data_IF_842745639113
#
_entry.id   IF_842745639113
#
_cell.length_a   1.000
_cell.length_b   1.000
_cell.length_c   1.000
_cell.angle_alpha   90.00
_cell.angle_beta   90.00
_cell.angle_gamma   90.00
#
_symmetry.space_group_name_H-M   'P 1'
#
loop_
_entity.id
_entity.type
_entity.pdbx_description
1 polymer ?
#
# COMPACT_ATOMS: atom_id res chain seq x y z
N UNK A 1 52.51 54.14 25.92
CA UNK A 1 53.48 53.43 25.07
C UNK A 1 52.61 52.85 24.19
N UNK A 2 53.01 52.25 22.63
CA UNK A 2 52.33 51.59 22.38
C UNK A 2 53.07 50.01 22.45
N UNK A 3 52.37 49.19 21.90
CA UNK A 3 52.59 47.81 20.42
C UNK A 3 52.27 46.38 21.64
N UNK A 4 51.62 45.58 20.91
CA UNK A 4 51.18 45.26 19.52
C UNK A 4 49.96 43.49 19.48
N UNK A 5 49.15 43.49 18.65
CA UNK A 5 48.33 42.26 18.98
C UNK A 5 48.69 41.17 18.25
N UNK A 6 48.06 40.17 18.58
CA UNK A 6 47.86 38.65 18.14
C UNK A 6 46.38 38.52 17.52
N UNK A 7 45.75 38.03 16.27
CA UNK A 7 44.80 37.53 16.26
C UNK A 7 44.26 36.59 16.17
N UNK A 8 43.16 36.01 16.22
CA UNK A 8 42.72 34.71 15.53
C UNK A 8 41.71 34.77 15.37
N UNK A 9 40.63 34.76 14.17
CA UNK A 9 39.38 34.66 14.23
C UNK A 9 38.86 33.85 13.02
N UNK A 10 37.47 33.13 13.35
CA UNK A 10 35.97 33.13 12.59
C UNK A 10 37.08 31.35 11.61
N UNK A 11 35.83 30.67 11.33
CA UNK A 11 34.75 31.10 10.43
C UNK A 11 33.33 30.61 10.85
N UNK A 12 32.09 31.83 10.94
CA UNK A 12 31.05 31.42 10.52
C UNK A 12 30.34 30.86 9.19
N UNK A 13 29.66 29.82 8.64
CA UNK A 13 29.84 29.39 7.65
C UNK A 13 28.42 30.60 7.17
N UNK A 14 28.01 30.71 5.54
CA UNK A 14 27.01 31.42 5.12
C UNK A 14 25.67 31.64 4.85
N UNK A 15 24.96 32.45 5.09
CA UNK A 15 23.67 32.54 4.36
C UNK A 15 23.37 32.07 3.10
N UNK A 16 22.25 31.03 2.78
CA UNK A 16 21.68 30.45 1.59
C UNK A 16 20.80 31.91 0.55
N UNK A 17 20.67 31.94 -0.56
CA UNK A 17 20.23 33.21 -1.11
C UNK A 17 18.90 32.29 -1.50
N UNK A 18 17.53 33.25 -1.39
CA UNK A 18 16.47 32.92 -1.60
C UNK A 18 16.09 33.05 -3.25
N UNK A 19 15.72 32.14 -4.00
CA UNK A 19 15.34 32.13 -5.37
C UNK A 19 13.49 32.72 -5.30
N UNK A 20 13.98 33.75 -6.30
CA UNK A 20 12.12 34.51 -6.95
C UNK A 20 11.73 33.88 -7.95
N UNK A 21 10.31 33.69 -8.20
CA UNK A 21 10.32 33.10 -9.56
C UNK A 21 10.17 34.01 -10.39
N UNK A 22 10.53 33.46 -11.94
CA UNK A 22 10.34 33.88 -13.38
C UNK A 22 8.93 33.76 -13.91
N UNK A 23 8.49 34.43 -14.51
CA UNK A 23 7.26 34.25 -15.00
C UNK A 23 7.89 34.31 -16.20
N UNK A 24 7.23 32.78 -17.20
CA UNK A 24 7.18 32.37 -18.89
C UNK A 24 6.58 34.19 -19.64
N UNK A 25 7.26 34.56 -20.27
CA UNK A 25 6.73 34.97 -21.49
C UNK A 25 7.04 34.05 -22.83
N UNK A 26 6.21 34.13 -24.01
CA UNK A 26 6.22 33.19 -25.30
C UNK A 26 7.07 34.07 -26.33
N UNK A 27 7.69 33.98 -27.04
CA UNK A 27 8.00 34.43 -28.78
C UNK A 27 8.00 33.86 -29.32
N UNK A 28 7.42 33.60 -30.48
CA UNK A 28 7.28 33.17 -31.79
C UNK A 28 8.79 33.66 -32.42
N UNK A 29 9.28 33.18 -33.39
CA UNK A 29 9.98 33.24 -33.84
C UNK A 29 10.31 32.27 -35.56
N UNK A 30 9.63 32.32 -36.50
CA UNK A 30 10.30 31.93 -38.13
C UNK A 30 11.31 32.62 -38.12
N UNK A 31 12.22 31.54 -38.95
CA UNK A 31 12.79 32.03 -40.33
C UNK A 31 13.55 30.97 -40.60
N UNK A 32 13.63 30.41 -42.12
CA UNK A 32 14.23 29.96 -43.38
C UNK A 32 15.63 29.70 -43.30
N UNK A 33 15.71 28.96 -44.36
CA UNK A 33 16.51 28.79 -45.84
C UNK A 33 18.33 27.54 -45.19
N UNK A 34 18.61 26.39 -45.46
CA UNK A 34 19.17 26.18 -46.50
C UNK A 34 20.86 26.06 -45.94
N UNK A 35 21.58 25.39 -46.08
CA UNK A 35 23.04 25.37 -46.26
C UNK A 35 23.50 23.76 -45.98
N UNK A 36 24.41 23.45 -47.30
CA UNK A 36 24.67 22.05 -47.32
C UNK A 36 26.12 21.43 -47.11
N UNK A 37 26.91 20.66 -46.00
CA UNK A 37 27.58 19.63 -46.24
C UNK A 37 27.98 18.61 -45.19
N UNK A 38 28.52 17.45 -44.99
CA UNK A 38 29.55 17.10 -44.02
C UNK A 38 29.39 16.70 -42.37
N UNK A 39 29.26 15.13 -42.23
CA UNK A 39 29.50 14.12 -41.65
C UNK A 39 29.67 15.12 -39.71
N UNK A 40 28.90 14.55 -39.33
CA UNK A 40 28.79 14.50 -37.95
C UNK A 40 27.57 13.34 -37.44
N UNK A 41 27.12 12.26 -37.58
CA UNK A 41 26.09 11.56 -37.27
C UNK A 41 26.06 11.31 -35.52
N UNK A 42 26.02 11.79 -34.76
CA UNK A 42 25.56 11.61 -33.28
C UNK A 42 24.70 11.11 -33.49
N UNK A 43 24.88 9.96 -32.65
CA UNK A 43 23.89 8.69 -32.42
C UNK A 43 22.83 9.78 -31.40
N UNK A 44 21.00 9.83 -32.43
CA UNK A 44 20.00 10.21 -31.87
C UNK A 44 19.97 9.17 -30.00
N UNK A 45 19.76 9.82 -28.91
CA UNK A 45 19.80 8.98 -27.35
C UNK A 45 18.50 8.47 -27.91
N UNK A 46 18.43 6.95 -28.00
CA UNK A 46 17.57 6.22 -28.36
C UNK A 46 17.60 5.84 -26.79
N UNK A 47 16.41 6.71 -26.41
CA UNK A 47 16.14 6.61 -24.89
C UNK A 47 14.18 7.38 -25.08
N UNK A 48 13.57 7.00 -26.25
CA UNK A 48 12.40 7.43 -25.66
C UNK A 48 11.62 7.65 -24.54
N UNK A 49 11.68 8.44 -23.22
CA UNK A 49 11.03 7.78 -22.42
C UNK A 49 9.24 7.20 -22.16
N UNK A 50 9.76 5.39 -22.24
CA UNK A 50 8.72 4.99 -22.60
C UNK A 50 7.48 5.48 -21.45
N UNK A 51 6.42 5.97 -22.27
CA UNK A 51 5.72 6.72 -20.55
C UNK A 51 4.58 5.65 -20.85
N UNK A 52 4.68 4.61 -19.37
CA UNK A 52 3.40 3.32 -19.21
C UNK A 52 2.41 4.60 -19.12
N UNK A 53 1.06 3.85 -19.57
CA UNK A 53 -0.32 4.12 -19.72
C UNK A 53 -0.87 3.20 -18.74
N UNK A 54 -1.50 3.87 -17.46
CA UNK A 54 -2.48 3.36 -16.16
C UNK A 54 -3.72 3.22 -16.73
N UNK A 55 -4.00 2.41 -17.43
CA UNK A 55 -5.55 2.03 -17.66
C UNK A 55 -6.05 1.80 -16.54
N UNK A 56 -6.97 2.21 -16.40
CA UNK A 56 -8.44 1.73 -15.17
C UNK A 56 -8.81 0.45 -15.07
N UNK A 57 -8.55 -0.87 -14.30
CA UNK A 57 -9.44 -1.51 -14.46
C UNK A 57 -10.63 -1.95 -15.38
N UNK A 58 -11.70 -1.33 -14.78
CA UNK A 58 -13.30 -1.12 -15.68
C UNK A 58 -13.10 -0.42 -17.15
N UNK A 59 -11.84 -0.20 -17.79
CA UNK A 59 -11.55 0.11 -19.27
C UNK A 59 -9.97 -1.28 -20.09
N UNK A 60 -9.91 -1.89 -19.02
CA UNK A 60 -9.62 -3.10 -19.37
C UNK A 60 -10.28 -3.98 -20.40
N UNK A 61 -9.70 -5.08 -21.47
CA UNK A 61 -10.79 -5.49 -22.72
C UNK A 61 -9.88 -6.93 -22.57
N UNK A 62 -10.70 -8.16 -22.59
CA UNK A 62 -10.62 -9.46 -22.95
C UNK A 62 -8.86 -9.54 -23.49
N UNK A 63 -8.16 -10.45 -23.15
CA UNK A 63 -7.42 -11.11 -24.11
C UNK A 63 -8.09 -12.08 -25.61
N UNK A 64 -7.22 -11.48 -26.99
CA UNK A 64 -8.08 -12.45 -27.94
C UNK A 64 -7.93 -13.67 -28.20
N UNK A 65 -6.21 -14.17 -27.67
CA UNK A 65 -6.28 -15.96 -27.69
C UNK A 65 -5.54 -15.50 -26.10
N UNK A 66 -6.33 -16.32 -25.00
CA UNK A 66 -5.59 -15.93 -23.75
C UNK A 66 -5.37 -17.36 -23.53
N UNK A 67 -5.56 -18.15 -23.61
CA UNK A 67 -4.92 -19.78 -24.11
C UNK A 67 -3.24 -19.82 -24.38
N UNK A 68 -2.97 -19.78 -25.47
CA UNK A 68 -1.58 -19.07 -25.87
C UNK A 68 -1.44 -18.26 -25.13
N UNK A 69 -1.91 -17.45 -24.66
CA UNK A 69 -0.88 -15.98 -23.71
C UNK A 69 -0.43 -16.50 -22.75
N UNK A 70 -1.13 -17.38 -21.84
CA UNK A 70 -0.94 -18.00 -20.23
C UNK A 70 0.20 -18.60 -20.43
N UNK A 71 0.30 -19.24 -21.39
CA UNK A 71 1.70 -20.23 -21.79
C UNK A 71 3.26 -19.11 -21.33
N UNK A 72 3.32 -17.77 -21.92
CA UNK A 72 4.29 -17.63 -21.93
C UNK A 72 4.37 -16.39 -20.56
N UNK A 73 3.01 -16.20 -20.20
CA UNK A 73 3.64 -15.28 -19.14
C UNK A 73 3.99 -15.23 -17.55
N UNK A 74 4.31 -16.03 -17.38
CA UNK A 74 5.75 -16.28 -16.30
C UNK A 74 7.04 -15.87 -16.69
N UNK A 75 7.20 -15.99 -17.70
CA UNK A 75 8.56 -16.01 -18.87
C UNK A 75 8.50 -13.70 -19.06
N UNK A 76 7.22 -14.08 -19.59
CA UNK A 76 6.87 -12.62 -19.90
C UNK A 76 7.29 -11.67 -18.47
N UNK A 77 6.57 -11.76 -17.73
CA UNK A 77 7.28 -11.37 -16.47
C UNK A 77 8.43 -10.97 -15.49
N UNK A 78 9.27 -12.34 -15.93
CA UNK A 78 10.67 -11.99 -15.50
C UNK A 78 11.63 -11.35 -16.20
N UNK A 79 11.02 -10.84 -17.18
CA UNK A 79 11.65 -10.16 -18.51
C UNK A 79 12.65 -9.20 -18.02
N UNK A 80 14.26 -9.11 -18.58
CA UNK A 80 14.55 -8.05 -18.48
C UNK A 80 14.59 -6.65 -18.86
N UNK A 81 13.02 -6.26 -20.11
CA UNK A 81 12.91 -5.48 -20.38
C UNK A 81 11.78 -4.98 -19.78
N UNK A 82 11.96 -3.99 -18.91
CA UNK A 82 11.14 -3.38 -17.95
C UNK A 82 9.51 -3.13 -18.33
N UNK A 83 9.70 -2.68 -19.98
CA UNK A 83 8.45 -2.16 -20.32
C UNK A 83 7.49 -3.82 -20.72
N UNK A 84 8.31 -4.47 -21.43
CA UNK A 84 7.51 -6.11 -21.59
C UNK A 84 7.16 -6.25 -19.91
N UNK A 85 7.67 -5.82 -19.09
CA UNK A 85 7.25 -6.56 -17.87
C UNK A 85 5.60 -5.52 -17.72
N UNK A 86 5.71 -4.56 -17.48
CA UNK A 86 4.59 -3.91 -17.63
C UNK A 86 3.35 -4.13 -18.46
N UNK A 87 3.48 -4.48 -19.78
CA UNK A 87 3.09 -5.25 -20.49
C UNK A 87 2.42 -6.51 -19.83
N UNK A 88 2.88 -7.64 -19.32
CA UNK A 88 2.24 -8.30 -18.64
C UNK A 88 2.08 -8.23 -17.60
N UNK A 89 2.24 -7.56 -16.78
CA UNK A 89 1.28 -7.25 -15.58
C UNK A 89 -0.04 -6.70 -15.88
N UNK A 90 -0.38 -5.78 -17.03
CA UNK A 90 -1.54 -5.39 -17.50
C UNK A 90 -2.10 -6.71 -18.30
N UNK A 91 -1.54 -7.70 -18.89
CA UNK A 91 -2.38 -8.91 -19.28
C UNK A 91 -2.45 -9.94 -17.53
N UNK A 92 -1.81 -9.66 -16.74
CA UNK A 92 -2.08 -10.20 -15.66
C UNK A 92 -3.49 -9.77 -15.36
N UNK A 93 -3.52 -8.76 -14.98
CA UNK A 93 -5.34 -8.35 -14.72
C UNK A 93 -6.06 -8.32 -15.39
N UNK A 94 -5.89 -8.36 -16.82
CA UNK A 94 -6.86 -8.81 -17.62
C UNK A 94 -7.13 -10.51 -17.44
N UNK A 95 -6.22 -11.22 -17.13
CA UNK A 95 -6.76 -12.60 -16.89
C UNK A 95 -7.17 -12.84 -15.64
N UNK A 96 -6.76 -11.81 -14.42
CA UNK A 96 -7.61 -11.63 -13.21
C UNK A 96 -9.45 -11.42 -13.36
N UNK A 97 -9.68 -10.64 -14.47
CA UNK A 97 -10.86 -9.93 -14.46
C UNK A 97 -11.79 -10.48 -15.97
N UNK A 98 -11.13 -11.19 -16.67
CA UNK A 98 -11.68 -11.70 -17.99
C UNK A 98 -11.40 -13.39 -18.30
N UNK A 99 -10.38 -14.21 -17.45
CA UNK A 99 -9.69 -15.37 -17.81
C UNK A 99 -9.38 -16.15 -16.51
N UNK A 100 -10.22 -15.60 -15.29
CA UNK A 100 -9.23 -16.28 -14.06
C UNK A 100 -9.18 -17.82 -13.47
N UNK A 101 -10.09 -18.40 -14.83
CA UNK A 101 -9.95 -19.86 -14.59
C UNK A 101 -8.57 -20.19 -14.78
N UNK A 102 -8.13 -19.75 -15.82
CA UNK A 102 -6.80 -19.84 -16.65
C UNK A 102 -5.76 -18.99 -15.68
N UNK A 103 -5.66 -18.73 -15.29
CA UNK A 103 -4.53 -18.01 -13.99
C UNK A 103 -4.81 -18.15 -12.81
N UNK A 104 -5.73 -19.53 -12.22
CA UNK A 104 -6.01 -19.69 -10.99
C UNK A 104 -4.91 -20.50 -11.12
N UNK A 105 -4.37 -21.81 -11.89
CA UNK A 105 -3.63 -22.84 -11.86
C UNK A 105 -1.92 -22.96 -11.28
N UNK A 106 -1.56 -21.34 -12.03
CA UNK A 106 -0.51 -20.62 -11.84
C UNK A 106 -0.25 -19.60 -10.75
N UNK A 107 -1.61 -19.24 -9.91
CA UNK A 107 -1.98 -18.14 -9.62
C UNK A 107 -0.81 -17.65 -7.88
N UNK A 108 0.00 -18.50 -7.34
CA UNK A 108 0.60 -18.89 -6.74
C UNK A 108 1.99 -18.07 -6.97
N UNK A 109 2.40 -18.49 -8.39
CA UNK A 109 3.94 -18.07 -9.02
C UNK A 109 3.48 -16.94 -9.59
N UNK A 110 2.35 -16.50 -10.16
CA UNK A 110 1.76 -15.26 -10.44
C UNK A 110 2.10 -13.62 -9.36
N UNK A 111 1.56 -14.52 -8.01
CA UNK A 111 1.13 -13.57 -6.59
C UNK A 111 3.03 -13.15 -6.37
N UNK A 112 3.90 -14.36 -6.32
CA UNK A 112 5.16 -14.43 -6.23
C UNK A 112 6.07 -12.95 -6.84
N UNK A 113 5.89 -13.08 -8.28
CA UNK A 113 6.32 -12.34 -9.15
C UNK A 113 5.96 -11.05 -9.04
N UNK A 114 4.16 -10.95 -9.10
CA UNK A 114 3.89 -9.47 -8.56
C UNK A 114 4.15 -8.94 -7.43
N UNK A 115 4.81 -9.38 -6.22
CA UNK A 115 5.53 -9.05 -4.81
C UNK A 115 6.96 -8.85 -5.43
N UNK A 116 7.84 -9.85 -6.26
CA UNK A 116 9.23 -9.78 -6.58
C UNK A 116 9.29 -8.32 -7.40
N UNK A 117 8.23 -7.89 -8.25
CA UNK A 117 8.44 -5.98 -9.42
C UNK A 117 8.08 -5.27 -8.49
N UNK A 118 7.26 -5.61 -7.09
CA UNK A 118 6.68 -4.58 -6.49
C UNK A 118 7.99 -3.89 -5.70
N UNK A 119 9.06 -4.50 -5.49
CA UNK A 119 10.77 -4.48 -5.15
C UNK A 119 11.26 -3.60 -6.08
N UNK A 120 10.99 -3.33 -7.28
CA UNK A 120 11.50 -2.71 -8.70
C UNK A 120 11.57 -1.10 -8.48
N UNK A 121 13.16 -0.63 -8.37
CA UNK A 121 13.27 1.36 -8.02
C UNK A 121 12.21 2.04 -8.82
N UNK A 122 11.79 1.05 -10.08
CA UNK A 122 11.44 1.95 -11.18
C UNK A 122 10.00 2.11 -10.26
N UNK A 123 9.09 3.49 -10.62
CA UNK A 123 7.50 3.15 -9.93
C UNK A 123 6.68 2.74 -11.26
N UNK A 124 6.91 3.24 -12.20
CA UNK A 124 5.75 2.52 -13.25
C UNK A 124 5.81 0.48 -12.68
N UNK A 125 6.95 0.19 -12.80
CA UNK A 125 6.76 -1.11 -12.70
C UNK A 125 6.15 -1.43 -11.35
N UNK A 126 6.29 -0.54 -10.40
CA UNK A 126 6.03 -0.51 -8.78
C UNK A 126 4.36 -0.31 -8.74
N UNK A 127 3.85 0.40 -9.43
CA UNK A 127 2.59 0.72 -9.53
C UNK A 127 2.06 -0.16 -10.47
N UNK A 128 2.30 -0.28 -11.57
CA UNK A 128 1.45 -1.43 -12.13
C UNK A 128 1.18 -2.84 -11.77
N UNK A 129 2.34 -2.90 -10.72
CA UNK A 129 2.47 -4.43 -10.20
C UNK A 129 1.46 -4.36 -8.44
N UNK A 130 1.06 -3.13 -8.40
CA UNK A 130 0.15 -2.89 -7.36
C UNK A 130 -1.45 -2.47 -7.82
N UNK A 131 -1.59 -2.34 -8.96
CA UNK A 131 -2.57 -2.29 -9.91
C UNK A 131 -3.14 -3.90 -10.13
N UNK A 132 -2.02 -4.55 -10.82
CA UNK A 132 -2.22 -6.12 -10.48
C UNK A 132 -2.72 -6.98 -9.36
N UNK A 133 -1.90 -6.48 -8.42
CA UNK A 133 -2.25 -6.96 -7.21
C UNK A 133 -3.73 -6.73 -6.75
N UNK A 134 -4.09 -5.35 -6.91
CA UNK A 134 -5.51 -4.85 -6.84
C UNK A 134 -6.55 -6.07 -7.43
N UNK A 135 -6.54 -6.06 -8.62
CA UNK A 135 -7.39 -7.21 -10.05
C UNK A 135 -6.99 -8.36 -9.38
N UNK A 136 -6.20 -8.68 -8.81
CA UNK A 136 -6.01 -10.21 -8.53
C UNK A 136 -6.83 -10.07 -7.20
N UNK A 137 -6.96 -9.33 -6.37
CA UNK A 137 -7.44 -9.26 -4.94
C UNK A 137 -9.42 -9.53 -4.97
N UNK A 138 -9.46 -8.70 -5.75
CA UNK A 138 -10.84 -8.50 -6.49
C UNK A 138 -11.35 -9.94 -7.20
N UNK A 139 -10.64 -10.92 -7.95
CA UNK A 139 -10.88 -11.89 -8.45
C UNK A 139 -11.04 -13.24 -7.45
N UNK A 140 -9.67 -13.14 -7.03
CA UNK A 140 -9.68 -14.73 -6.01
C UNK A 140 -10.06 -14.13 -4.42
N UNK A 141 -9.66 -13.01 -4.16
CA UNK A 141 -10.77 -12.95 -2.44
C UNK A 141 -9.93 -14.20 -1.74
N UNK A 142 -10.73 -14.66 -1.01
CA UNK A 142 -10.47 -15.30 -0.08
C UNK A 142 -9.74 -17.06 -0.87
N UNK A 143 -9.38 -17.18 -2.26
CA UNK A 143 -8.45 -18.67 -2.36
C UNK A 143 -7.33 -18.00 -2.61
N UNK A 144 -7.07 -16.86 -2.05
CA UNK A 144 -5.28 -16.56 -1.86
C UNK A 144 -5.00 -16.82 -0.24
N UNK A 145 -5.70 -17.10 0.70
CA UNK A 145 -5.47 -18.22 1.93
C UNK A 145 -5.28 -19.89 1.41
N UNK A 146 -5.51 -20.12 0.57
CA UNK A 146 -5.23 -21.62 0.02
C UNK A 146 -3.22 -21.54 0.48
N UNK A 147 -3.34 -23.05 0.89
CA UNK A 147 -1.94 -23.08 1.62
C UNK A 147 -0.86 -23.31 0.35
N UNK A 148 -0.90 -23.32 -0.64
CA UNK A 148 -0.03 -23.61 -2.08
C UNK A 148 -0.11 -22.03 -2.17
N UNK A 149 -0.91 -21.24 -1.68
CA UNK A 149 -0.53 -19.52 -2.19
C UNK A 149 0.07 -18.78 -0.93
N UNK A 150 -0.70 -19.03 -0.15
CA UNK A 150 -0.56 -18.37 1.49
C UNK A 150 0.94 -17.37 1.42
N UNK A 151 2.22 -18.48 0.84
CA UNK A 151 3.42 -18.09 1.72
C UNK A 151 3.82 -17.05 0.90
N UNK A 152 3.24 -17.06 -0.88
CA UNK A 152 3.40 -15.97 -1.50
C UNK A 152 2.59 -14.60 -1.52
N UNK A 153 1.37 -14.90 -1.12
CA UNK A 153 0.52 -13.91 -0.76
C UNK A 153 1.08 -13.23 0.73
N UNK A 154 1.11 -13.34 1.89
CA UNK A 154 2.40 -12.97 3.00
C UNK A 154 3.53 -12.27 2.11
N UNK A 155 4.14 -12.64 1.17
CA UNK A 155 5.52 -11.69 0.91
C UNK A 155 4.80 -10.43 -0.33
N UNK A 156 3.64 -10.84 -0.77
CA UNK A 156 2.92 -9.62 -1.76
C UNK A 156 2.42 -8.61 -0.42
N UNK A 157 1.55 -9.23 0.29
CA UNK A 157 0.99 -8.40 1.83
C UNK A 157 2.03 -7.38 2.66
N UNK A 158 3.30 -8.33 2.64
CA UNK A 158 4.31 -6.96 3.41
C UNK A 158 4.49 -6.27 2.69
N UNK A 159 5.19 -6.58 1.49
CA UNK A 159 5.03 -5.39 0.33
C UNK A 159 4.55 -4.42 -0.19
N UNK A 160 3.24 -4.57 0.07
CA UNK A 160 2.05 -3.63 -0.23
C UNK A 160 1.98 -2.87 0.47
N UNK A 161 2.21 -3.14 2.45
CA UNK A 161 2.17 -2.52 3.53
C UNK A 161 3.65 -1.14 3.37
N UNK A 162 4.62 -1.76 3.19
CA UNK A 162 5.54 -0.94 2.77
C UNK A 162 5.63 0.05 1.38
N UNK A 163 4.82 -0.33 0.44
CA UNK A 163 4.84 0.58 -0.69
C UNK A 163 3.51 1.63 -0.34
N UNK A 164 2.43 1.39 0.50
CA UNK A 164 1.91 2.40 1.39
C UNK A 164 2.31 3.12 2.21
N UNK A 165 3.93 2.92 2.97
CA UNK A 165 4.38 3.90 3.44
C UNK A 165 5.50 4.55 3.45
N UNK A 166 5.49 4.62 1.64
CA UNK A 166 6.53 5.70 1.46
C UNK A 166 6.35 6.98 1.21
N UNK A 167 7.01 8.07 1.14
CA UNK A 167 6.68 9.27 0.64
C UNK A 167 6.64 9.33 -1.21
N UNK A 168 6.51 8.94 -1.40
CA UNK A 168 5.95 8.67 -3.31
C UNK A 168 4.75 8.90 -3.50
N UNK A 169 4.03 9.64 -3.74
CA UNK A 169 2.28 10.24 -3.05
C UNK A 169 1.84 8.86 -4.60
N UNK A 170 1.78 9.29 -5.80
CA UNK A 170 1.81 8.13 -6.84
C UNK A 170 1.77 6.83 -6.64
N UNK A 171 2.80 6.46 -5.70
CA UNK A 171 2.81 4.52 -5.63
C UNK A 171 1.82 4.47 -4.26
N UNK A 172 2.03 5.58 -2.98
CA UNK A 172 1.11 5.20 -2.22
C UNK A 172 -0.44 5.22 -2.41
N UNK A 173 -0.35 6.30 -2.83
CA UNK A 173 -2.14 6.07 -3.17
C UNK A 173 -2.93 4.68 -3.65
N UNK A 174 -1.97 4.58 -4.33
CA UNK A 174 -2.04 3.27 -5.03
C UNK A 174 -2.02 1.49 -4.34
N UNK A 175 -1.42 1.78 -3.49
CA UNK A 175 -0.95 0.86 -2.34
C UNK A 175 -2.41 0.97 -1.37
N UNK A 176 -2.38 2.09 -0.95
CA UNK A 176 -3.66 2.30 -0.13
C UNK A 176 -5.00 1.59 -0.88
N UNK A 177 -5.25 2.35 -2.07
CA UNK A 177 -6.36 1.86 -2.70
C UNK A 177 -6.16 0.35 -2.89
N UNK A 178 -5.46 -0.53 -2.98
CA UNK A 178 -4.94 -2.04 -3.59
C UNK A 178 -5.22 -3.03 -1.95
N UNK A 179 -4.89 -2.19 -1.17
CA UNK A 179 -5.13 -2.27 0.55
C UNK A 179 -6.65 -2.37 1.16
N UNK A 180 -7.56 -1.59 0.36
CA UNK A 180 -8.87 -0.81 0.38
C UNK A 180 -9.30 -2.14 -0.39
N UNK A 181 -9.10 -2.32 -1.02
CA UNK A 181 -9.72 -3.33 -2.67
C UNK A 181 -9.73 -4.86 -1.64
N UNK A 182 -8.29 -5.08 -1.03
CA UNK A 182 -7.82 -6.60 -0.22
C UNK A 182 -8.84 -6.69 0.74
N UNK A 183 -9.07 -5.58 1.87
CA UNK A 183 -10.01 -5.94 2.56
C UNK A 183 -11.43 -5.89 2.24
N UNK A 184 -12.13 -5.34 0.92
CA UNK A 184 -13.03 -5.14 -0.38
C UNK A 184 -13.39 -6.75 -0.05
N UNK A 185 -12.60 -7.22 -0.79
CA UNK A 185 -12.50 -8.53 -1.38
C UNK A 185 -12.32 -9.84 -0.76
N UNK A 186 -12.17 -10.01 0.95
CA UNK A 186 -11.78 -11.06 1.66
C UNK A 186 -12.66 -11.41 2.85
N UNK A 187 -13.13 -12.63 3.22
CA UNK A 187 -12.78 -12.70 4.60
C UNK A 187 -13.11 -12.03 5.46
N UNK A 188 -13.47 -11.19 6.82
CA UNK A 188 -12.51 -10.56 7.45
C UNK A 188 -11.24 -11.28 8.36
N UNK A 189 -11.61 -12.33 9.14
CA UNK A 189 -11.49 -13.20 10.46
C UNK A 189 -10.00 -13.89 9.24
N UNK A 190 -9.93 -14.49 8.35
CA UNK A 190 -8.53 -14.58 7.98
C UNK A 190 -7.89 -13.91 7.53
N UNK A 191 -8.18 -12.72 6.85
CA UNK A 191 -7.19 -11.46 6.96
C UNK A 191 -7.48 -10.79 8.23
N UNK A 192 -7.96 -10.56 8.60
CA UNK A 192 -7.70 -9.63 10.01
C UNK A 192 -6.40 -10.81 11.07
N UNK A 193 -6.30 -12.38 10.84
CA UNK A 193 -5.16 -13.21 11.24
C UNK A 193 -4.21 -13.21 10.61
N UNK A 194 -4.10 -13.49 9.54
CA UNK A 194 -2.49 -12.52 8.50
C UNK A 194 -2.25 -11.09 8.96
N UNK A 195 -2.93 -10.19 9.19
CA UNK A 195 -2.69 -8.81 9.38
C UNK A 195 -2.18 -8.51 10.59
N UNK A 196 -2.54 -9.25 11.40
CA UNK A 196 -2.25 -8.85 13.47
C UNK A 196 -0.86 -8.91 13.85
N UNK A 197 0.38 -9.60 12.82
CA UNK A 197 1.63 -9.49 12.77
C UNK A 197 2.03 -8.25 12.73
N UNK A 198 1.45 -7.19 11.27
CA UNK A 198 1.96 -5.72 11.50
C UNK A 198 1.28 -4.66 11.77
N UNK A 199 0.51 -5.39 13.02
CA UNK A 199 -0.25 -4.25 14.17
C UNK A 199 1.20 -3.80 14.86
N UNK A 200 1.76 -4.58 14.98
CA UNK A 200 3.10 -4.35 16.44
C UNK A 200 4.26 -4.40 15.18
N UNK A 201 4.73 -3.80 13.94
CA UNK A 201 5.90 -3.55 13.17
C UNK A 201 6.52 -2.83 13.41
N UNK A 202 8.04 -2.77 13.75
CA UNK A 202 8.94 -2.04 14.07
C UNK A 202 8.93 -0.54 12.94
N UNK A 203 8.54 -0.52 12.12
CA UNK A 203 8.25 0.80 11.23
C UNK A 203 6.81 1.47 11.59
N UNK A 204 6.58 2.56 12.06
CA UNK A 204 5.29 3.48 12.45
C UNK A 204 4.44 3.24 11.50
N UNK A 205 5.03 3.92 9.93
CA UNK A 205 4.28 3.97 8.74
C UNK A 205 3.33 2.56 8.51
N UNK A 206 4.59 1.59 8.31
CA UNK A 206 3.58 -0.12 7.96
C UNK A 206 2.34 -0.32 9.46
N UNK A 207 2.78 0.10 10.77
CA UNK A 207 1.82 -0.18 11.96
C UNK A 207 0.61 0.79 11.41
N UNK A 208 0.93 2.47 11.18
CA UNK A 208 -0.61 2.59 10.90
C UNK A 208 -1.59 2.11 9.74
N UNK A 209 -0.57 1.40 8.65
CA UNK A 209 -1.36 1.20 7.44
C UNK A 209 -1.90 -0.19 7.59
N UNK A 210 -1.37 -1.21 8.26
CA UNK A 210 -1.38 -2.62 9.27
C UNK A 210 -3.13 -2.22 9.83
N UNK A 211 -3.14 -1.31 10.83
CA UNK A 211 -3.76 -0.18 11.59
C UNK A 211 -5.33 -0.03 11.17
N UNK A 212 -5.02 0.47 9.73
CA UNK A 212 -6.53 0.88 9.05
C UNK A 212 -7.10 -0.09 8.37
N UNK A 213 -6.02 -1.21 8.21
CA UNK A 213 -6.73 -2.52 7.68
C UNK A 213 -7.44 -3.47 8.35
N UNK A 214 -6.68 -3.67 9.44
CA UNK A 214 -7.52 -4.59 10.60
C UNK A 214 -8.86 -3.69 11.20
N UNK A 215 -8.82 -2.60 11.42
CA UNK A 215 -9.86 -1.62 11.61
C UNK A 215 -11.35 -1.63 11.02
N UNK A 216 -10.54 -1.79 9.87
CA UNK A 216 -11.74 -1.86 8.40
C UNK A 216 -12.30 -3.58 8.21
N UNK A 217 -11.40 -4.70 8.55
CA UNK A 217 -11.88 -5.86 8.64
C UNK A 217 -12.57 -6.38 9.75
N UNK A 218 -12.54 -5.39 10.98
CA UNK A 218 -12.95 -5.45 12.33
C UNK A 218 -14.64 -4.82 12.24
N UNK A 219 -14.78 -3.92 11.38
CA UNK A 219 -15.66 -3.02 11.32
C UNK A 219 -16.88 -3.89 10.17
N UNK A 220 -16.04 -4.77 9.77
CA UNK A 220 -17.45 -6.06 8.95
C UNK A 220 -17.80 -7.46 9.66
N UNK A 221 -16.74 -7.23 10.55
CA UNK A 221 -17.31 -8.66 11.43
C UNK A 221 -18.38 -8.37 12.56
N UNK A 222 -19.08 -9.59 12.82
CA UNK A 222 -20.09 -9.99 14.19
C UNK A 222 -19.44 -10.43 15.38
N UNK A 223 -20.44 -10.45 16.23
CA UNK A 223 -19.33 -10.93 17.49
C UNK A 223 -19.19 -12.37 17.61
N UNK A 224 -19.27 -13.19 17.35
CA UNK A 224 -18.86 -14.55 16.93
C UNK A 224 -17.50 -14.34 16.12
N UNK A 225 -17.30 -13.67 15.22
CA UNK A 225 -16.26 -14.10 14.39
C UNK A 225 -15.00 -13.09 15.40
N UNK A 226 -15.47 -11.59 15.87
CA UNK A 226 -14.49 -11.11 17.32
C UNK A 226 -14.46 -12.06 17.98
N UNK A 227 -15.12 -13.05 18.70
CA UNK A 227 -14.76 -14.35 19.64
C UNK A 227 -14.07 -15.24 18.60
N UNK A 228 -14.46 -15.55 17.47
CA UNK A 228 -13.09 -16.42 17.01
C UNK A 228 -11.77 -16.18 16.58
N UNK A 229 -11.63 -14.58 16.84
CA UNK A 229 -10.48 -13.92 16.39
C UNK A 229 -9.84 -13.74 18.02
N UNK A 230 -10.69 -13.93 19.15
CA UNK A 230 -9.87 -13.29 20.21
C UNK A 230 -10.39 -12.34 20.69
N UNK A 231 -12.02 -12.13 21.99
CA UNK A 231 -11.81 -10.93 22.05
C UNK A 231 -11.06 -9.92 22.93
N UNK A 232 -9.89 -10.33 23.65
CA UNK A 232 -8.90 -10.11 24.51
C UNK A 232 -7.87 -9.63 23.84
N UNK A 233 -7.47 -10.34 22.91
CA UNK A 233 -6.54 -10.38 21.87
C UNK A 233 -6.93 -8.84 20.91
N UNK A 234 -8.16 -8.57 20.49
CA UNK A 234 -8.35 -7.97 19.52
C UNK A 234 -8.53 -6.82 20.36
N UNK A 235 -8.89 -6.18 21.57
CA UNK A 235 -9.09 -5.15 22.36
C UNK A 235 -7.85 -4.63 23.09
N UNK A 236 -6.38 -5.38 23.45
CA UNK A 236 -5.11 -5.44 23.55
C UNK A 236 -4.60 -4.61 22.17
N UNK A 237 -4.85 -5.33 21.28
CA UNK A 237 -4.12 -4.45 19.63
C UNK A 237 -4.58 -3.25 19.69
N UNK A 238 -6.06 -3.00 19.93
CA UNK A 238 -6.80 -1.57 19.82
C UNK A 238 -5.60 -0.49 20.93
N UNK A 239 -5.80 -0.88 21.86
CA UNK A 239 -4.95 -0.60 23.15
C UNK A 239 -3.60 0.25 22.77
N UNK A 240 -3.08 -0.88 22.51
CA UNK A 240 -1.24 -0.70 22.39
C UNK A 240 -1.18 0.68 20.86
N UNK A 241 -2.54 0.61 19.80
CA UNK A 241 -2.28 1.39 19.21
C UNK A 241 -2.55 2.73 19.52
N UNK A 242 -3.10 2.79 20.35
CA UNK A 242 -4.00 4.04 21.11
C UNK A 242 -2.81 4.82 21.23
N UNK A 243 -1.64 4.38 21.87
CA UNK A 243 -0.57 5.25 22.42
C UNK A 243 0.73 5.27 20.76
N UNK A 244 0.22 5.17 19.80
CA UNK A 244 0.95 4.89 18.69
C UNK A 244 0.90 6.93 18.33
N UNK A 245 2.27 6.67 17.30
CA UNK A 245 2.94 7.94 17.60
C UNK A 245 2.38 8.90 16.29
N UNK A 246 1.86 8.06 15.12
CA UNK A 246 1.02 8.00 14.26
C UNK A 246 -0.48 8.16 14.27
N UNK A 247 -1.53 9.50 14.45
CA UNK A 247 -2.68 9.25 14.21
C UNK A 247 -3.42 8.49 13.39
N UNK A 248 -3.02 8.13 12.27
CA UNK A 248 -4.08 7.16 11.69
C UNK A 248 -3.98 5.76 12.35
N UNK A 249 -2.97 5.23 12.98
CA UNK A 249 -3.05 4.16 14.02
C UNK A 249 -3.84 4.52 14.79
N UNK A 250 -3.99 5.59 15.71
CA UNK A 250 -4.55 5.92 16.72
C UNK A 250 -6.30 6.23 16.31
N UNK A 251 -6.70 6.55 15.10
CA UNK A 251 -7.78 6.38 14.29
C UNK A 251 -8.25 5.29 14.34
N UNK A 252 -7.38 4.59 13.69
CA UNK A 252 -7.57 2.95 13.60
C UNK A 252 -8.10 2.32 15.13
N UNK A 253 -7.34 2.44 15.93
CA UNK A 253 -7.42 1.91 17.07
C UNK A 253 -8.98 2.43 17.83
N UNK A 254 -9.11 3.61 17.85
CA UNK A 254 -10.68 3.82 18.19
C UNK A 254 -12.07 3.19 17.06
N UNK A 255 -11.59 3.17 15.86
CA UNK A 255 -12.79 2.11 15.19
C UNK A 255 -12.68 0.87 15.76
N UNK A 256 -11.92 0.30 15.72
CA UNK A 256 -11.41 -1.15 16.61
C UNK A 256 -12.64 -1.01 17.57
N UNK A 257 -12.19 -0.04 18.99
CA UNK A 257 -12.69 -0.09 19.99
C UNK A 257 -14.09 0.16 20.03
N UNK A 258 -14.61 1.06 18.86
CA UNK A 258 -15.93 1.61 18.56
C UNK A 258 -17.04 0.13 18.15
N UNK A 259 -16.14 -0.54 17.61
CA UNK A 259 -16.90 -1.97 16.80
C UNK A 259 -16.63 -2.92 17.73
N UNK A 260 -16.30 -3.15 18.55
CA UNK A 260 -16.11 -4.14 19.25
C UNK A 260 -17.55 -3.42 20.28
N UNK A 261 -16.97 -2.21 21.02
CA UNK A 261 -18.40 -2.48 22.21
C UNK A 261 -19.88 -2.08 21.26
N UNK A 262 -19.89 -1.64 19.98
CA UNK A 262 -21.14 -1.83 18.99
C UNK A 262 -21.64 -3.45 19.00
N UNK A 263 -20.77 -4.27 18.46
CA UNK A 263 -20.96 -5.84 18.37
C UNK A 263 -21.71 -6.70 20.14
N UNK A 264 -20.77 -6.06 20.76
CA UNK A 264 -20.45 -6.44 22.52
C UNK A 264 -22.00 -6.24 22.93
N UNK A 265 -22.30 -4.82 22.81
CA UNK A 265 -23.21 -4.07 23.47
C UNK A 265 -24.82 -4.26 23.16
N UNK A 266 -24.90 -4.68 21.59
CA UNK A 266 -25.70 -4.81 20.82
C UNK A 266 -27.35 -5.05 21.21
N UNK A 267 -27.09 -6.33 21.87
CA UNK A 267 -28.79 -6.34 22.34
C UNK A 267 -28.91 -6.30 24.09
N UNK A 268 -27.84 -5.62 24.67
CA UNK A 268 -28.05 -4.77 25.73
C UNK A 268 -28.53 -3.55 26.04
N UNK A 269 -29.28 -3.66 27.18
CA UNK A 269 -29.76 -2.18 27.34
C UNK A 269 -28.91 -1.61 28.17
N UNK A 270 -27.88 -2.17 29.55
CA UNK A 270 -26.78 -1.56 29.78
C UNK A 270 -25.52 -1.66 29.51
N UNK A 271 -25.66 -0.49 28.04
CA UNK A 271 -24.28 -1.13 27.28
C UNK A 271 -22.94 -0.65 27.45
N UNK A 272 -23.01 0.72 28.51
CA UNK A 272 -22.10 1.28 29.35
C UNK A 272 -21.21 0.18 30.41
N UNK A 273 -22.18 -0.45 31.24
CA UNK A 273 -21.62 -1.39 32.42
C UNK A 273 -21.00 -2.63 31.63
N UNK A 274 -21.58 -3.51 30.74
CA UNK A 274 -21.32 -4.42 30.20
C UNK A 274 -19.57 -3.76 29.55
N UNK A 275 -19.61 -3.05 28.86
CA UNK A 275 -18.07 -2.49 28.46
C UNK A 275 -17.48 -1.79 29.35
N UNK A 276 -17.82 -1.35 30.79
CA UNK A 276 -16.56 -1.62 31.63
C UNK A 276 -16.36 -2.32 32.26
N UNK A 277 -17.06 -3.36 32.45
CA UNK A 277 -16.97 -4.71 32.94
C UNK A 277 -15.70 -5.78 32.38
N UNK A 278 -16.22 -5.57 30.73
CA UNK A 278 -15.26 -6.27 29.55
C UNK A 278 -14.11 -5.22 30.01
N UNK A 279 -13.82 -4.03 29.89
CA UNK A 279 -12.89 -3.71 29.75
C UNK A 279 -11.78 -3.61 31.40
N UNK A 280 -12.63 -3.37 31.95
CA UNK A 280 -11.86 -3.60 32.88
C UNK A 280 -11.15 -5.30 33.36
N UNK A 281 -11.69 -5.88 32.84
CA UNK A 281 -11.85 -7.70 33.35
C UNK A 281 -10.50 -8.11 32.07
N UNK A 282 -10.10 -7.36 31.02
CA UNK A 282 -9.82 -7.99 30.27
C UNK A 282 -8.49 -6.82 30.12
N UNK A 283 -8.02 -5.96 30.02
CA UNK A 283 -7.20 -4.89 30.17
C UNK A 283 -6.47 -4.57 31.64
N UNK A 284 -4.81 -4.09 31.73
CA UNK A 284 -4.45 -3.20 32.77
C UNK A 284 -5.04 -2.10 32.97
N UNK A 285 -5.50 -1.30 34.19
CA UNK A 285 -6.07 -0.22 35.25
C UNK A 285 -5.99 1.45 33.97
N UNK A 286 -4.84 1.27 33.71
CA UNK A 286 -4.78 2.51 31.91
C UNK A 286 -5.21 2.34 30.86
N UNK A 287 -4.67 0.67 29.87
CA UNK A 287 -4.99 0.67 29.04
C UNK A 287 -7.18 0.76 29.07
N UNK A 288 -7.38 -0.09 30.43
CA UNK A 288 -9.15 -0.07 29.78
C UNK A 288 -9.59 1.43 30.27
N UNK A 289 -9.06 2.17 31.19
CA UNK A 289 -9.48 3.92 31.16
C UNK A 289 -8.79 4.48 29.94
N UNK A 290 -8.34 4.16 29.05
CA UNK A 290 -8.11 4.56 27.72
C UNK A 290 -9.07 4.63 26.44
N UNK A 291 -9.81 3.16 26.78
CA UNK A 291 -10.48 2.41 25.75
C UNK A 291 -12.04 3.04 26.05
N UNK A 292 -11.78 2.82 27.17
CA UNK A 292 -13.20 3.44 28.15
C UNK A 292 -13.95 4.69 27.62
N UNK A 293 -12.60 5.60 27.24
CA UNK A 293 -13.41 7.24 26.44
C UNK A 293 -13.52 7.53 25.36
N UNK A 294 -13.47 6.31 24.93
CA UNK A 294 -13.12 6.38 22.85
C UNK A 294 -14.78 6.47 22.96
N UNK A 295 -15.34 5.10 23.38
CA UNK A 295 -16.87 5.16 23.19
C UNK A 295 -17.83 6.41 24.49
N UNK A 296 -18.50 7.15 23.74
CA UNK A 296 -19.24 7.82 24.61
C UNK A 296 -20.78 7.37 24.91
N UNK A 297 -21.25 7.85 25.83
CA UNK A 297 -22.28 6.98 25.83
C UNK A 297 -23.35 8.35 25.45
#
# INVERSE_FOLDING_TARGET
MALRPIDNALPTTPERPKKQPKVALATQKQQDRAGVNGENIVPLPSSGDATVDYVSSDNLKPLSDPEVKIQSLVEDLDSKNWTKVCESLNDVRRFAMYHSSLLFPILGKIVLVVAKTMRNPRSALCKTAIMAAADIFNAFGDKLHDPEISDAFDGLLLQLLLKASQDKRFVCEEADRALGLMVGSMTPLPLLQKMRVYGSHKNLRVRAKAAVSLSRCVSKMGLQEMEQFGLVELIEVAADLLNDRLPEARDAARSVATSMYEALTKDSEEKMELWQSFCQSKLPPIHALSILKIVKP
#
